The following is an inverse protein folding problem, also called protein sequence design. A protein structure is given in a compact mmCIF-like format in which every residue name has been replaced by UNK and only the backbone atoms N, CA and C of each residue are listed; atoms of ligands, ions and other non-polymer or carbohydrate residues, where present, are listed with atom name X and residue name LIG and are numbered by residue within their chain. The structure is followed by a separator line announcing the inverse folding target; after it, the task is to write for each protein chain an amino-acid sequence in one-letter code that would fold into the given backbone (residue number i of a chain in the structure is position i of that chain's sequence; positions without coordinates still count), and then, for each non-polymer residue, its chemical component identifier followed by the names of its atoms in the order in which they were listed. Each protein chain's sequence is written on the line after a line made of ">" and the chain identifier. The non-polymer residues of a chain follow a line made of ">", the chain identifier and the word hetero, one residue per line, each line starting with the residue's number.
data_IF_038422237729
#
_entry.id   IF_038422237729
#
_cell.length_a   1.000
_cell.length_b   1.000
_cell.length_c   1.000
_cell.angle_alpha   90.00
_cell.angle_beta   90.00
_cell.angle_gamma   90.00
#
_symmetry.space_group_name_H-M   'P 1'
#
loop_
_entity.id
_entity.type
_entity.pdbx_description
1 polymer ?
#
# COMPACT_ATOMS: atom_id res chain seq x y z
N UNK A 1 60.93 41.60 26.13
CA UNK A 1 59.54 42.20 25.61
C UNK A 1 58.57 41.32 26.20
N UNK A 2 57.69 41.49 27.32
CA UNK A 2 56.67 42.55 28.07
C UNK A 2 55.48 41.81 27.20
N UNK A 3 54.84 41.38 27.99
CA UNK A 3 54.71 41.87 29.55
C UNK A 3 53.02 40.69 30.26
N UNK A 4 53.04 40.18 31.20
CA UNK A 4 52.21 39.49 32.24
C UNK A 4 50.85 40.75 32.89
N UNK A 5 50.37 40.58 32.82
CA UNK A 5 49.32 41.23 33.43
C UNK A 5 47.73 40.62 33.86
N UNK A 6 47.38 39.87 34.92
CA UNK A 6 47.32 40.55 36.18
C UNK A 6 46.03 40.71 36.34
N UNK A 7 44.76 40.39 37.35
CA UNK A 7 44.53 40.76 38.27
C UNK A 7 42.98 41.35 38.05
N UNK A 8 42.39 41.13 39.56
CA UNK A 8 40.89 41.43 39.85
C UNK A 8 39.91 40.53 39.65
N UNK A 9 39.86 39.77 40.86
CA UNK A 9 39.57 39.80 42.24
C UNK A 9 38.43 40.85 42.85
N UNK A 10 37.27 41.03 43.00
CA UNK A 10 36.28 41.78 43.19
C UNK A 10 35.13 40.67 44.87
N UNK A 11 35.65 40.17 46.04
CA UNK A 11 35.31 41.35 46.81
C UNK A 11 34.47 40.85 47.80
N UNK A 12 34.25 40.34 48.75
CA UNK A 12 32.87 39.78 49.21
C UNK A 12 32.55 41.20 50.13
N UNK A 13 31.50 41.44 50.22
CA UNK A 13 30.77 42.61 51.51
C UNK A 13 29.14 41.50 51.72
N UNK A 14 28.49 40.61 52.20
CA UNK A 14 28.51 40.92 53.68
C UNK A 14 27.45 41.93 54.02
N UNK A 15 25.82 41.88 53.83
CA UNK A 15 25.33 42.42 54.32
C UNK A 15 24.38 41.38 55.01
N UNK A 16 24.08 41.15 56.59
CA UNK A 16 22.89 40.68 57.50
C UNK A 16 21.67 41.36 57.75
N UNK A 17 20.53 41.12 56.79
CA UNK A 17 19.81 41.39 57.85
C UNK A 17 19.02 40.28 57.91
N UNK A 18 18.38 40.28 59.52
CA UNK A 18 17.60 39.52 60.07
C UNK A 18 15.61 39.60 59.82
N UNK A 19 14.91 39.99 59.09
CA UNK A 19 13.84 39.67 59.05
C UNK A 19 12.87 38.40 60.16
N UNK A 20 13.25 38.02 60.90
CA UNK A 20 12.25 37.31 61.88
C UNK A 20 10.66 37.44 60.67
N UNK A 21 9.86 37.05 60.29
CA UNK A 21 8.87 36.65 60.12
C UNK A 21 7.92 35.57 60.36
N UNK A 22 7.32 35.47 61.44
CA UNK A 22 6.22 34.79 61.62
C UNK A 22 5.89 33.51 61.00
N UNK A 23 6.05 32.20 62.05
CA UNK A 23 5.43 30.77 61.84
C UNK A 23 4.02 30.73 61.37
N UNK A 24 3.32 30.61 60.19
CA UNK A 24 1.91 30.26 59.88
C UNK A 24 1.97 28.41 59.55
N UNK A 25 1.26 28.13 60.40
CA UNK A 25 1.03 26.66 60.28
C UNK A 25 -0.27 26.96 59.38
N UNK A 26 -0.13 26.44 57.94
CA UNK A 26 -0.96 25.91 56.44
C UNK A 26 -0.51 24.13 56.36
N UNK A 27 -1.36 24.22 56.64
CA UNK A 27 -1.58 22.54 56.63
C UNK A 27 -1.34 22.13 55.25
N UNK A 28 -0.22 22.17 54.87
CA UNK A 28 0.25 21.53 53.19
C UNK A 28 -0.53 20.24 53.24
N UNK A 29 -1.17 19.34 52.92
CA UNK A 29 -1.90 18.27 52.65
C UNK A 29 -0.39 18.29 51.50
N UNK A 30 0.04 16.84 51.62
CA UNK A 30 1.45 16.38 51.08
C UNK A 30 0.56 16.00 50.10
N UNK A 31 1.54 16.17 48.95
CA UNK A 31 1.24 15.51 47.10
C UNK A 31 1.16 14.07 46.90
N UNK A 32 2.16 13.39 48.20
CA UNK A 32 2.68 12.04 47.71
C UNK A 32 1.31 11.03 48.27
N UNK A 33 0.48 11.70 48.92
CA UNK A 33 -0.48 10.51 48.94
C UNK A 33 -1.42 10.30 47.94
N UNK A 34 -1.59 11.26 46.55
CA UNK A 34 -2.70 10.84 45.47
C UNK A 34 -1.76 9.71 44.25
N UNK A 35 -0.50 9.45 44.90
CA UNK A 35 0.39 8.76 43.94
C UNK A 35 0.28 7.11 43.92
N UNK A 36 0.02 7.14 45.09
CA UNK A 36 -0.46 5.89 45.70
C UNK A 36 -1.86 4.76 46.15
N UNK A 37 -2.35 5.70 45.06
CA UNK A 37 -4.33 5.44 44.66
C UNK A 37 -4.40 5.41 43.20
N UNK A 38 -3.51 4.75 42.56
CA UNK A 38 -3.66 4.14 40.83
C UNK A 38 -3.69 2.92 41.39
N UNK A 39 -4.27 2.01 41.78
CA UNK A 39 -4.09 0.53 41.89
C UNK A 39 -6.07 0.74 41.31
N UNK A 40 -5.79 0.58 39.79
CA UNK A 40 -7.25 0.01 38.93
C UNK A 40 -7.01 -1.66 38.64
N UNK A 41 -7.95 -1.70 39.29
CA UNK A 41 -8.16 -3.64 38.98
C UNK A 41 -9.35 -3.83 37.90
N UNK A 42 -8.94 -2.73 36.93
CA UNK A 42 -10.19 -3.00 35.87
C UNK A 42 -8.96 -3.37 34.37
N UNK A 43 -8.00 -3.50 34.73
CA UNK A 43 -7.05 -4.31 33.46
C UNK A 43 -6.95 -5.98 33.45
N UNK A 44 -7.71 -6.34 34.26
CA UNK A 44 -8.19 -8.31 34.18
C UNK A 44 -9.79 -8.24 33.88
N UNK A 45 -9.98 -7.87 32.55
CA UNK A 45 -11.18 -8.44 31.81
C UNK A 45 -11.10 -10.06 32.01
N UNK A 46 -11.83 -11.12 32.77
CA UNK A 46 -11.94 -12.22 32.82
C UNK A 46 -12.36 -13.45 31.31
N UNK A 47 -11.32 -14.09 30.62
CA UNK A 47 -11.35 -14.74 29.66
C UNK A 47 -12.24 -15.50 30.32
N UNK A 48 -13.72 -15.44 30.54
CA UNK A 48 -14.81 -16.22 30.31
C UNK A 48 -14.80 -17.81 29.54
N UNK A 49 -14.36 -18.74 29.67
CA UNK A 49 -14.12 -20.08 28.92
C UNK A 49 -14.50 -19.99 27.64
N UNK A 50 -13.34 -19.70 27.13
CA UNK A 50 -13.15 -19.62 25.32
C UNK A 50 -12.92 -21.16 25.31
N UNK A 51 -13.89 -21.68 25.50
CA UNK A 51 -14.36 -23.34 24.56
C UNK A 51 -13.74 -23.60 23.64
N UNK A 52 -12.72 -24.09 22.68
CA UNK A 52 -12.17 -24.22 21.47
C UNK A 52 -13.23 -24.58 21.02
N UNK A 53 -14.09 -23.98 19.98
CA UNK A 53 -15.06 -24.05 19.19
C UNK A 53 -16.47 -23.03 19.33
N UNK A 54 -16.16 -21.83 20.41
CA UNK A 54 -17.49 -21.13 20.78
C UNK A 54 -16.80 -20.15 19.32
N UNK A 55 -18.11 -19.82 18.41
CA UNK A 55 -17.68 -18.93 17.30
C UNK A 55 -18.12 -17.30 18.17
N UNK A 56 -16.95 -16.64 18.40
CA UNK A 56 -17.26 -15.58 19.05
C UNK A 56 -18.02 -14.30 17.87
N UNK A 57 -19.53 -14.08 18.40
CA UNK A 57 -20.12 -13.52 17.70
C UNK A 57 -19.67 -11.96 16.50
N UNK A 58 -19.26 -11.73 15.91
CA UNK A 58 -19.02 -10.46 15.00
C UNK A 58 -19.79 -9.55 15.04
N UNK A 59 -19.00 -8.79 16.35
CA UNK A 59 -20.05 -7.36 16.29
C UNK A 59 -20.45 -6.90 15.01
N UNK A 60 -22.41 -6.69 15.14
CA UNK A 60 -23.13 -6.42 14.45
C UNK A 60 -22.78 -5.25 13.66
N UNK A 61 -21.85 -4.24 13.89
CA UNK A 61 -21.42 -2.99 13.38
C UNK A 61 -20.00 -3.11 13.96
N UNK A 62 -19.24 -3.12 12.83
CA UNK A 62 -18.25 -3.17 12.29
C UNK A 62 -17.28 -1.82 11.64
N UNK A 63 -16.90 -1.00 12.50
CA UNK A 63 -16.87 0.40 12.14
C UNK A 63 -16.20 0.39 10.92
N UNK A 64 -16.69 0.85 9.70
CA UNK A 64 -16.36 0.54 8.69
C UNK A 64 -15.43 2.05 8.30
N UNK A 65 -14.21 2.08 7.59
CA UNK A 65 -12.94 2.90 7.75
C UNK A 65 -13.16 3.45 6.37
N UNK A 66 -13.73 4.95 5.97
CA UNK A 66 -13.57 5.34 5.00
C UNK A 66 -12.89 5.20 4.02
N UNK A 67 -13.02 4.26 2.64
CA UNK A 67 -12.12 4.06 2.03
C UNK A 67 -11.78 5.44 1.01
N UNK A 68 -10.61 5.26 1.08
CA UNK A 68 -10.14 6.38 -0.17
C UNK A 68 -10.50 6.19 -1.49
N UNK A 69 -10.74 7.39 -2.29
CA UNK A 69 -11.39 7.70 -3.43
C UNK A 69 -10.46 6.58 -4.40
N UNK A 70 -9.86 6.49 -4.55
CA UNK A 70 -8.65 6.18 -5.23
C UNK A 70 -8.44 4.36 -5.51
N UNK A 71 -8.79 3.55 -4.09
CA UNK A 71 -9.34 2.41 -3.85
C UNK A 71 -10.23 2.09 -4.63
N UNK A 72 -11.49 2.77 -4.39
CA UNK A 72 -12.65 2.62 -4.85
C UNK A 72 -12.83 2.69 -6.85
N UNK A 73 -11.94 3.34 -6.63
CA UNK A 73 -11.31 3.61 -8.55
C UNK A 73 -10.91 2.21 -9.19
N UNK A 74 -9.27 2.27 -8.45
CA UNK A 74 -8.95 0.66 -8.90
C UNK A 74 -10.05 -0.88 -8.24
N UNK A 75 -10.12 -0.66 -7.66
CA UNK A 75 -11.40 -1.84 -7.19
C UNK A 75 -12.52 -1.60 -8.74
N UNK A 76 -13.15 -1.17 -8.92
CA UNK A 76 -14.07 -0.74 -10.19
C UNK A 76 -13.23 -1.16 -11.72
N UNK A 77 -12.02 -0.43 -11.37
CA UNK A 77 -11.25 -0.73 -12.88
C UNK A 77 -11.04 -2.30 -13.00
N UNK A 78 -10.34 -2.97 -12.22
CA UNK A 78 -10.31 -4.47 -11.83
C UNK A 78 -11.53 -5.28 -12.05
N UNK A 79 -13.02 -4.98 -11.40
CA UNK A 79 -13.71 -5.33 -12.38
C UNK A 79 -14.36 -5.02 -13.41
N UNK A 80 -14.11 -3.83 -13.92
CA UNK A 80 -14.57 -3.64 -15.54
C UNK A 80 -13.32 -4.53 -16.59
N UNK A 81 -12.17 -4.26 -16.43
CA UNK A 81 -11.21 -4.89 -17.32
C UNK A 81 -11.70 -6.23 -17.74
N UNK A 82 -12.02 -6.96 -17.10
CA UNK A 82 -12.47 -8.68 -17.45
C UNK A 82 -13.66 -8.07 -18.01
N UNK A 83 -14.43 -7.71 -17.54
CA UNK A 83 -16.21 -7.72 -17.85
C UNK A 83 -16.14 -6.96 -19.25
N UNK A 84 -15.49 -6.04 -19.79
CA UNK A 84 -15.08 -5.36 -20.68
C UNK A 84 -14.22 -6.94 -22.12
N UNK A 85 -13.30 -7.56 -21.61
CA UNK A 85 -13.03 -8.38 -22.18
C UNK A 85 -13.54 -9.64 -22.57
N UNK A 86 -14.86 -9.99 -22.24
CA UNK A 86 -15.73 -11.02 -23.00
C UNK A 86 -16.11 -10.83 -23.84
N UNK A 87 -17.02 -9.74 -24.21
CA UNK A 87 -17.57 -9.26 -25.20
C UNK A 87 -16.38 -9.26 -26.63
N UNK A 88 -15.24 -8.57 -26.27
CA UNK A 88 -14.38 -8.31 -27.27
C UNK A 88 -13.67 -9.68 -27.86
N UNK A 89 -13.50 -10.82 -26.97
CA UNK A 89 -12.64 -11.87 -26.90
C UNK A 89 -14.11 -12.64 -27.72
N UNK A 90 -14.96 -12.98 -27.52
CA UNK A 90 -16.61 -13.39 -27.79
C UNK A 90 -16.86 -12.91 -29.48
N UNK A 91 -16.17 -11.65 -29.74
CA UNK A 91 -16.24 -10.81 -31.03
C UNK A 91 -15.44 -11.54 -31.48
N UNK A 92 -13.88 -11.83 -31.60
CA UNK A 92 -12.75 -12.24 -32.35
C UNK A 92 -12.87 -13.74 -32.83
N UNK A 93 -13.67 -14.92 -31.52
CA UNK A 93 -13.83 -16.17 -31.85
C UNK A 93 -15.39 -16.35 -33.08
N UNK A 94 -15.94 -15.56 -32.64
CA UNK A 94 -17.47 -15.68 -33.67
C UNK A 94 -17.30 -15.28 -35.01
N UNK A 95 -16.86 -13.82 -35.17
CA UNK A 95 -17.02 -12.96 -36.44
C UNK A 95 -15.58 -13.17 -36.85
N UNK A 96 -14.63 -13.71 -36.44
CA UNK A 96 -13.05 -13.60 -36.81
C UNK A 96 -12.78 -12.19 -37.00
N UNK A 97 -11.50 -12.56 -37.42
CA UNK A 97 -10.33 -11.25 -37.82
C UNK A 97 -10.91 -9.73 -37.58
N UNK A 98 -10.59 -8.74 -36.77
CA UNK A 98 -11.48 -7.75 -37.46
C UNK A 98 -10.83 -6.27 -36.42
N UNK A 99 -10.03 -5.82 -37.50
CA UNK A 99 -9.43 -5.01 -36.91
C UNK A 99 -9.29 -3.67 -35.49
N UNK A 100 -10.83 -3.64 -35.80
CA UNK A 100 -11.24 -2.57 -34.73
C UNK A 100 -11.05 -3.10 -33.35
N UNK A 101 -11.29 -4.63 -33.39
CA UNK A 101 -11.39 -5.70 -32.04
C UNK A 101 -10.05 -5.59 -31.85
N UNK A 102 -9.33 -6.01 -32.36
CA UNK A 102 -8.06 -6.30 -32.34
C UNK A 102 -7.32 -4.91 -31.88
N UNK A 103 -7.62 -3.87 -32.25
CA UNK A 103 -7.02 -2.46 -31.65
C UNK A 103 -7.40 -2.16 -30.00
N UNK A 104 -8.62 -2.65 -29.80
CA UNK A 104 -9.61 -2.81 -28.55
C UNK A 104 -8.61 -3.76 -27.65
N UNK A 105 -8.55 -5.04 -28.75
CA UNK A 105 -7.69 -6.26 -27.32
C UNK A 105 -6.37 -5.72 -27.42
N UNK A 106 -5.83 -5.03 -27.94
CA UNK A 106 -4.07 -4.94 -28.15
C UNK A 106 -4.11 -3.59 -26.73
N UNK A 107 -5.24 -3.28 -26.44
CA UNK A 107 -5.30 -2.12 -25.57
C UNK A 107 -5.53 -3.24 -23.94
N UNK A 108 -6.76 -3.38 -23.88
CA UNK A 108 -7.39 -3.80 -22.57
C UNK A 108 -6.77 -5.49 -22.45
N UNK A 109 -6.28 -6.02 -23.27
CA UNK A 109 -5.75 -7.36 -22.78
C UNK A 109 -4.44 -6.78 -21.69
N UNK A 110 -3.70 -6.13 -22.03
CA UNK A 110 -2.11 -5.89 -21.38
C UNK A 110 -2.64 -5.25 -20.15
N UNK A 111 -3.75 -4.44 -20.44
CA UNK A 111 -4.25 -3.59 -18.99
C UNK A 111 -4.55 -4.65 -17.65
N UNK A 112 -5.80 -5.57 -18.77
CA UNK A 112 -6.02 -6.79 -17.75
C UNK A 112 -4.74 -7.52 -16.70
N UNK A 113 -4.11 -8.18 -17.91
CA UNK A 113 -2.71 -8.47 -17.53
C UNK A 113 -1.97 -7.74 -16.46
N UNK A 114 -1.88 -6.35 -16.42
CA UNK A 114 -0.85 -5.70 -15.51
C UNK A 114 -1.98 -5.65 -14.53
N UNK A 115 -3.27 -5.86 -14.06
CA UNK A 115 -3.92 -5.52 -13.44
C UNK A 115 -3.66 -7.07 -12.49
N UNK A 116 -3.51 -8.17 -12.88
CA UNK A 116 -3.31 -9.22 -12.43
C UNK A 116 -1.83 -10.21 -11.58
N UNK A 117 -0.86 -9.13 -12.79
CA UNK A 117 0.19 -9.40 -12.27
C UNK A 117 0.41 -8.45 -11.16
N UNK A 118 0.43 -7.49 -11.03
CA UNK A 118 0.50 -6.61 -9.83
C UNK A 118 -0.26 -7.36 -8.89
N UNK A 119 -1.22 -7.41 -8.91
CA UNK A 119 -1.98 -8.26 -7.60
C UNK A 119 -0.77 -9.34 -7.46
N UNK A 120 -0.30 -10.38 -7.92
CA UNK A 120 0.57 -11.66 -7.84
C UNK A 120 1.85 -10.77 -7.13
N UNK A 121 2.24 -9.81 -7.44
CA UNK A 121 3.94 -8.72 -7.28
C UNK A 121 3.55 -8.43 -5.80
N UNK A 122 2.14 -8.17 -5.42
CA UNK A 122 1.83 -7.40 -4.03
C UNK A 122 1.74 -8.66 -3.06
N UNK A 123 1.08 -9.76 -3.28
CA UNK A 123 1.30 -10.89 -2.58
C UNK A 123 2.62 -11.67 -2.21
N UNK A 124 3.34 -12.28 -2.91
CA UNK A 124 4.37 -12.63 -2.65
C UNK A 124 5.18 -11.58 -2.53
N UNK A 125 5.49 -10.36 -2.48
CA UNK A 125 6.73 -9.36 -2.31
C UNK A 125 5.96 -8.03 -1.92
N UNK A 126 5.76 -8.23 -0.38
CA UNK A 126 5.15 -7.17 0.58
C UNK A 126 6.63 -5.78 0.56
N UNK A 127 5.68 -5.11 0.19
CA UNK A 127 6.81 -3.64 0.40
C UNK A 127 7.39 -3.22 1.76
N UNK A 128 6.53 -3.98 2.80
CA UNK A 128 7.21 -3.96 4.11
C UNK A 128 7.93 -4.77 4.39
N UNK A 129 8.51 -5.74 3.50
CA UNK A 129 9.03 -6.87 4.37
C UNK A 129 10.37 -7.06 2.82
N UNK A 130 9.70 -6.81 1.96
CA UNK A 130 11.11 -7.15 0.59
C UNK A 130 10.91 -5.86 -0.41
N UNK A 131 11.04 -4.72 0.27
CA UNK A 131 11.57 -3.47 -0.69
C UNK A 131 11.83 -3.31 -1.49
N UNK A 132 13.02 -4.02 -1.83
CA UNK A 132 13.95 -4.20 -3.60
C UNK A 132 13.36 -4.70 -4.00
N UNK A 133 13.39 -6.45 -4.19
CA UNK A 133 12.38 -7.14 -5.29
C UNK A 133 10.96 -6.46 -5.26
N UNK A 134 10.15 -6.02 -4.93
CA UNK A 134 8.98 -5.16 -4.92
C UNK A 134 9.01 -4.15 -5.92
N UNK A 135 10.23 -3.14 -5.46
CA UNK A 135 10.23 -2.36 -6.59
C UNK A 135 11.22 -2.84 -8.04
N UNK A 136 11.91 -3.32 -7.84
CA UNK A 136 12.31 -4.01 -9.15
C UNK A 136 10.93 -4.67 -10.26
N UNK A 137 9.93 -5.51 -9.48
CA UNK A 137 9.47 -6.15 -10.37
C UNK A 137 8.05 -5.10 -10.51
N UNK A 138 7.83 -4.54 -9.66
CA UNK A 138 6.83 -3.31 -10.45
C UNK A 138 7.31 -2.44 -11.48
N UNK A 139 8.65 -2.45 -11.47
CA UNK A 139 9.49 -1.25 -12.28
C UNK A 139 9.19 -2.14 -14.06
N UNK A 140 9.60 -3.40 -13.72
CA UNK A 140 9.64 -4.30 -14.93
C UNK A 140 8.57 -4.90 -15.45
N UNK A 141 7.30 -4.76 -14.30
CA UNK A 141 5.74 -4.59 -15.28
C UNK A 141 5.50 -3.40 -15.90
N UNK A 142 5.88 -2.20 -15.07
CA UNK A 142 5.86 -0.99 -15.91
C UNK A 142 5.94 -1.17 -16.92
N UNK A 143 7.32 -1.51 -17.28
CA UNK A 143 8.49 -1.59 -18.74
C UNK A 143 7.76 -2.35 -19.57
N UNK A 144 7.58 -3.34 -19.17
CA UNK A 144 6.63 -4.73 -19.49
C UNK A 144 5.43 -4.36 -20.64
N UNK A 145 4.49 -3.74 -19.53
CA UNK A 145 3.41 -3.94 -19.92
C UNK A 145 2.92 -2.52 -21.20
N UNK A 146 4.37 -1.33 -20.91
CA UNK A 146 4.59 -0.62 -22.47
C UNK A 146 5.23 -0.53 -23.56
N UNK A 147 5.98 -1.71 -23.32
CA UNK A 147 6.56 -2.21 -24.36
C UNK A 147 5.05 -3.33 -24.82
N UNK A 148 4.56 -4.16 -24.57
CA UNK A 148 3.70 -4.97 -24.98
C UNK A 148 2.60 -4.14 -25.66
N UNK A 149 1.89 -2.79 -24.73
CA UNK A 149 1.15 -2.45 -25.44
C UNK A 149 1.65 -1.41 -27.00
N UNK A 150 3.11 -0.79 -26.88
CA UNK A 150 3.26 -0.55 -28.12
C UNK A 150 3.76 -1.75 -29.37
N UNK A 151 4.30 -2.83 -28.84
CA UNK A 151 3.94 -4.02 -29.64
C UNK A 151 2.97 -4.33 -30.22
N UNK A 152 1.69 -4.30 -29.32
CA UNK A 152 0.51 -4.69 -29.98
C UNK A 152 -0.03 -3.85 -30.97
N UNK A 153 0.32 -2.50 -30.66
CA UNK A 153 0.00 -1.23 -31.46
C UNK A 153 0.53 -1.51 -32.90
N UNK A 154 2.27 -1.64 -33.04
CA UNK A 154 2.77 -1.89 -33.75
C UNK A 154 2.32 -3.23 -34.70
N UNK A 155 2.00 -4.51 -34.30
CA UNK A 155 1.25 -5.50 -34.88
C UNK A 155 -0.02 -5.07 -35.30
N UNK A 156 -0.87 -4.02 -35.20
CA UNK A 156 -2.49 -4.35 -35.43
C UNK A 156 -2.24 -3.12 -36.66
N UNK A 157 -1.23 -2.01 -36.77
CA UNK A 157 -0.96 -0.85 -37.37
C UNK A 157 -0.01 -1.29 -39.02
N UNK A 158 0.96 -2.52 -38.61
CA UNK A 158 1.99 -2.46 -39.68
C UNK A 158 2.24 -3.89 -40.24
N UNK A 159 1.10 -4.68 -39.06
CA UNK A 159 0.71 -6.44 -39.83
C UNK A 159 -0.48 -6.67 -40.16
N UNK A 160 -0.84 -7.91 -40.13
CA UNK A 160 -2.40 -8.65 -40.43
C UNK A 160 -2.65 -8.33 -39.47
N UNK A 161 -2.66 -7.97 -38.15
CA UNK A 161 -3.17 -8.03 -36.89
C UNK A 161 -3.42 -8.98 -35.71
N UNK A 162 -3.82 -8.86 -34.07
CA UNK A 162 -3.64 -9.58 -33.37
C UNK A 162 -4.37 -11.02 -33.36
N UNK A 163 -5.99 -11.05 -34.02
CA UNK A 163 -6.26 -12.50 -34.23
C UNK A 163 -6.30 -12.94 -35.63
N UNK A 164 -5.87 -12.01 -36.48
CA UNK A 164 -5.70 -12.68 -37.80
C UNK A 164 -4.34 -13.55 -37.41
N UNK A 165 -2.76 -13.03 -36.70
CA UNK A 165 -1.90 -13.98 -36.42
C UNK A 165 -2.32 -14.86 -35.51
N UNK A 166 -2.95 -14.62 -34.31
CA UNK A 166 -3.55 -16.22 -33.83
C UNK A 166 -3.90 -17.25 -34.46
N UNK A 167 -4.93 -16.96 -35.53
CA UNK A 167 -5.57 -17.70 -36.74
C UNK A 167 -4.31 -17.98 -37.56
N UNK A 168 -3.71 -17.48 -37.72
CA UNK A 168 -2.62 -18.12 -38.65
C UNK A 168 -1.52 -18.98 -37.97
N UNK A 169 -1.14 -18.73 -36.78
CA UNK A 169 -0.38 -19.34 -35.38
C UNK A 169 -1.24 -20.61 -35.72
N UNK A 170 -2.32 -20.44 -35.10
CA UNK A 170 -3.01 -22.02 -35.13
C UNK A 170 -3.21 -23.41 -36.26
N UNK A 171 -2.85 -22.48 -37.07
CA UNK A 171 -3.14 -23.19 -38.65
C UNK A 171 -1.50 -23.49 -39.34
N UNK A 172 -0.51 -23.03 -38.86
CA UNK A 172 0.96 -22.87 -39.43
C UNK A 172 1.04 -24.02 -39.51
N UNK A 173 1.14 -25.71 -39.18
CA UNK A 173 1.18 -26.93 -39.10
C UNK A 173 0.61 -27.75 -40.42
N UNK A 174 -0.80 -27.13 -40.64
CA UNK A 174 -1.39 -28.13 -42.15
C UNK A 174 -0.33 -27.37 -43.22
N UNK A 175 0.36 -26.46 -43.45
CA UNK A 175 1.11 -25.85 -44.78
C UNK A 175 1.83 -26.52 -45.06
N UNK A 176 2.81 -27.55 -43.91
CA UNK A 176 4.02 -28.18 -44.03
C UNK A 176 3.29 -29.53 -44.55
N UNK A 177 2.71 -30.05 -44.60
CA UNK A 177 2.42 -31.11 -45.22
C UNK A 177 1.51 -31.10 -46.46
N UNK A 178 0.88 -30.33 -47.52
CA UNK A 178 0.70 -30.42 -48.59
C UNK A 178 2.11 -30.16 -49.49
N UNK A 179 3.52 -29.62 -49.11
CA UNK A 179 4.33 -29.19 -49.64
C UNK A 179 5.22 -30.74 -49.89
#
# INVERSE_FOLDING_TARGET
>A
MLGLTSGKLFSKQIFASSARFALRPTTAASPITSLLKMSRPAMIHTSNNLRVGKQVPNPENVPVLPMHKSVVIQDKIGLLLPLSLLPIVGVSVFYGPQPINDLLLGIIFPLHAYNGISAVVLDYFPKRRSPVPNFIFMWMLNIGTLVTLYGCWLINTNDIGLTAFAYKLWNSDKKTIEE
#
